data_IF_931735869201
#
_entry.id   IF_931735869201
#
_cell.length_a   1.000
_cell.length_b   1.000
_cell.length_c   1.000
_cell.angle_alpha   90.00
_cell.angle_beta   90.00
_cell.angle_gamma   90.00
#
_symmetry.space_group_name_H-M   'P 1'
#
loop_
_entity.id
_entity.type
_entity.pdbx_description
1 polymer ?
#
# COMPACT_ATOMS: atom_id res chain seq x y z
N UNK A 1 -20.05 -21.98 4.52
CA UNK A 1 -19.58 -20.26 4.66
C UNK A 1 -19.43 -19.51 3.77
N UNK A 2 -19.37 -18.35 3.16
CA UNK A 2 -18.63 -17.85 2.38
C UNK A 2 -17.89 -16.69 2.76
N UNK A 3 -16.65 -17.10 2.45
CA UNK A 3 -15.89 -15.83 3.09
C UNK A 3 -15.67 -14.86 2.33
N UNK A 4 -15.54 -13.88 2.85
CA UNK A 4 -15.60 -12.29 3.01
C UNK A 4 -14.02 -11.90 2.10
N UNK A 5 -13.86 -11.90 1.10
CA UNK A 5 -12.48 -11.83 0.84
C UNK A 5 -12.50 -10.21 -0.27
N UNK A 6 -11.69 -9.25 0.04
CA UNK A 6 -11.06 -8.09 -0.57
C UNK A 6 -10.14 -8.30 -1.63
N UNK A 7 -9.76 -8.18 -2.69
CA UNK A 7 -8.42 -8.60 -3.52
C UNK A 7 -7.80 -7.47 -3.32
N UNK A 8 -6.29 -6.77 -3.35
CA UNK A 8 -5.96 -5.05 -4.19
C UNK A 8 -4.73 -6.32 -4.11
N UNK A 9 -4.53 -4.78 -4.92
CA UNK A 9 -2.68 -4.68 -5.59
C UNK A 9 -2.20 -3.60 -4.07
N UNK A 10 -1.10 -3.57 -3.53
CA UNK A 10 -0.79 -2.88 -2.44
C UNK A 10 0.81 -2.56 -3.15
N UNK A 11 1.37 -1.61 -2.18
CA UNK A 11 2.40 -0.89 -3.19
C UNK A 11 3.44 -0.55 -1.60
N UNK A 12 4.50 -1.24 -1.96
CA UNK A 12 5.42 -0.91 -0.43
C UNK A 12 6.55 0.22 -1.53
N UNK A 13 6.54 1.32 -1.13
CA UNK A 13 7.38 2.82 -1.74
C UNK A 13 7.69 3.12 -0.47
N UNK A 14 9.45 2.77 -0.68
CA UNK A 14 10.42 3.15 0.26
C UNK A 14 11.65 5.09 -0.24
N UNK A 15 11.57 5.65 0.78
CA UNK A 15 12.74 6.44 -0.15
C UNK A 15 13.65 6.41 0.03
N UNK A 16 14.86 7.47 -0.06
CA UNK A 16 16.49 6.81 -0.11
C UNK A 16 17.33 6.38 1.29
N UNK A 17 16.35 6.88 1.80
CA UNK A 17 16.36 6.62 3.60
C UNK A 17 15.90 5.52 4.54
N UNK A 18 15.14 4.98 3.44
CA UNK A 18 14.70 3.53 4.01
C UNK A 18 13.18 4.04 4.88
N UNK A 19 12.88 5.15 4.75
CA UNK A 19 11.08 5.45 5.41
C UNK A 19 9.95 4.90 4.39
N UNK A 20 9.25 4.29 5.01
CA UNK A 20 7.92 4.01 3.98
C UNK A 20 6.90 4.46 4.06
N UNK A 21 6.05 5.20 2.42
CA UNK A 21 5.12 5.58 2.21
C UNK A 21 4.12 4.96 2.66
N UNK A 22 3.04 5.93 3.89
CA UNK A 22 1.48 5.62 3.87
C UNK A 22 0.92 6.46 3.83
N UNK A 23 -0.77 6.04 3.66
CA UNK A 23 -1.70 7.29 3.23
C UNK A 23 -2.66 6.71 4.16
N UNK A 24 -3.17 7.85 3.88
CA UNK A 24 -4.70 7.84 5.18
C UNK A 24 -5.75 8.55 4.09
N UNK A 25 -6.70 7.58 4.14
CA UNK A 25 -8.03 8.05 3.23
C UNK A 25 -8.79 8.69 4.18
N UNK A 26 -9.53 9.41 3.57
CA UNK A 26 -10.65 10.91 4.37
C UNK A 26 -11.25 10.25 4.99
N UNK A 27 -12.02 10.26 6.43
CA UNK A 27 -13.15 10.35 7.13
C UNK A 27 -11.77 8.30 8.15
N UNK A 28 -10.93 8.56 7.65
CA UNK A 28 -10.74 6.80 8.54
C UNK A 28 -9.55 7.93 9.42
N UNK A 29 -8.94 6.48 10.36
CA UNK A 29 -7.59 6.48 11.13
C UNK A 29 -6.69 6.15 10.93
N UNK A 30 -6.97 5.07 10.45
CA UNK A 30 -5.49 4.08 10.16
C UNK A 30 -4.66 4.47 8.98
N UNK A 31 -3.17 4.63 9.21
CA UNK A 31 -2.56 4.77 7.49
C UNK A 31 -2.46 3.25 7.30
N UNK A 32 -2.38 3.63 5.67
CA UNK A 32 -1.81 2.10 5.09
C UNK A 32 -0.97 1.98 3.82
N UNK A 33 -0.92 0.89 3.26
CA UNK A 33 0.14 1.45 1.96
C UNK A 33 -0.52 2.11 1.03
N UNK A 34 -0.05 2.33 -0.14
CA UNK A 34 -0.72 3.39 -1.18
C UNK A 34 -1.54 1.42 -2.05
N UNK A 35 -2.62 1.76 -2.54
CA UNK A 35 -2.92 0.84 -3.13
C UNK A 35 -4.76 0.52 -3.38
N UNK A 36 -5.06 -0.92 -4.14
CA UNK A 36 -6.65 -0.52 -3.93
C UNK A 36 -6.72 -1.64 -4.84
N UNK A 37 -8.48 -1.99 -4.87
CA UNK A 37 -8.98 -3.24 -5.97
C UNK A 37 -9.08 -3.19 -7.53
N UNK A 38 -8.57 -3.98 -7.90
CA UNK A 38 -8.19 -4.27 -8.97
C UNK A 38 -9.53 -3.53 -10.05
N UNK A 39 -9.54 -3.20 -11.69
CA UNK A 39 -10.90 -2.86 -11.99
C UNK A 39 -10.78 -4.08 -13.22
N UNK A 40 -12.15 -4.09 -13.23
CA UNK A 40 -12.25 -5.31 -14.22
C UNK A 40 -11.12 -5.10 -15.57
N UNK A 41 -10.72 -6.37 -15.97
CA UNK A 41 -9.81 -6.69 -17.07
C UNK A 41 -8.24 -5.84 -16.64
N UNK A 42 -8.07 -5.24 -15.71
CA UNK A 42 -6.63 -5.10 -14.76
C UNK A 42 -5.53 -6.08 -14.68
N UNK A 43 -4.23 -6.40 -14.95
CA UNK A 43 -3.72 -7.04 -14.11
C UNK A 43 -3.01 -6.58 -12.76
N UNK A 44 -2.03 -7.28 -12.25
CA UNK A 44 -1.78 -6.47 -11.09
C UNK A 44 -1.14 -5.27 -11.31
N UNK A 45 0.24 -5.08 -12.02
CA UNK A 45 0.61 -3.73 -12.57
C UNK A 45 0.20 -2.63 -13.00
N UNK A 46 -1.06 -3.10 -13.45
CA UNK A 46 -1.57 -1.92 -14.36
C UNK A 46 -2.80 -1.14 -12.91
N UNK A 47 -3.33 -1.88 -12.55
CA UNK A 47 -4.21 -1.93 -11.32
C UNK A 47 -2.89 -1.07 -9.74
N UNK A 48 -1.98 -1.50 -10.03
CA UNK A 48 -0.77 -0.52 -9.40
C UNK A 48 -0.52 0.61 -9.74
N UNK A 49 -0.41 1.05 -10.87
CA UNK A 49 0.28 1.97 -11.62
C UNK A 49 -1.15 2.75 -11.69
N UNK A 50 -2.69 2.80 -11.80
CA UNK A 50 -3.82 3.20 -11.90
C UNK A 50 -3.92 4.17 -10.32
N UNK A 51 -3.55 2.99 -9.27
CA UNK A 51 -4.07 3.82 -7.70
C UNK A 51 -3.04 4.35 -7.61
N UNK A 52 -1.46 4.09 -8.12
CA UNK A 52 -0.56 5.12 -7.82
C UNK A 52 -0.61 6.44 -8.56
N UNK A 53 -1.22 6.24 -9.53
CA UNK A 53 -1.69 8.14 -10.31
C UNK A 53 -2.71 8.35 -9.45
N UNK A 54 -3.98 7.61 -9.14
CA UNK A 54 -5.23 8.40 -8.40
C UNK A 54 -4.78 8.64 -7.10
N UNK A 55 -3.68 7.89 -6.47
CA UNK A 55 -3.99 8.24 -4.67
C UNK A 55 -2.18 9.66 -4.50
N UNK A 56 -1.40 9.14 -5.33
CA UNK A 56 -0.14 10.17 -5.11
C UNK A 56 0.01 11.10 -6.50
N UNK A 57 -0.81 11.05 -7.05
CA UNK A 57 -0.93 12.07 -8.37
C UNK A 57 0.97 11.86 -8.81
N UNK A 58 1.51 10.75 -9.02
CA UNK A 58 2.74 10.38 -9.36
C UNK A 58 2.79 9.10 -10.49
N UNK A 59 3.84 9.05 -10.68
CA UNK A 59 3.49 7.62 -11.74
C UNK A 59 4.52 6.43 -11.73
N UNK A 60 4.64 5.18 -11.15
CA UNK A 60 5.06 4.46 -11.24
C UNK A 60 6.48 4.13 -12.06
N UNK A 61 7.38 3.83 -11.83
CA UNK A 61 8.76 3.47 -12.38
C UNK A 61 8.58 2.81 -13.73
N UNK A 62 8.47 2.46 -14.97
CA UNK A 62 8.95 1.15 -15.72
C UNK A 62 10.04 -0.08 -15.00
N UNK A 63 9.42 -1.09 -14.92
CA UNK A 63 10.36 -2.47 -14.56
C UNK A 63 10.41 -1.97 -13.08
N UNK A 64 9.72 -1.07 -12.25
CA UNK A 64 10.77 -1.21 -10.90
C UNK A 64 9.97 -2.09 -9.86
N UNK A 65 8.51 -2.83 -10.20
CA UNK A 65 8.18 -3.57 -9.71
C UNK A 65 8.85 -4.92 -9.58
N UNK A 66 8.51 -5.16 -7.57
CA UNK A 66 9.20 -6.19 -7.46
C UNK A 66 7.93 -7.08 -6.46
N UNK A 67 7.65 -8.28 -7.10
CA UNK A 67 6.30 -8.84 -6.26
C UNK A 67 7.23 -9.55 -5.01
N UNK A 68 5.95 -9.44 -3.84
CA UNK A 68 6.92 -9.78 -2.83
C UNK A 68 6.10 -10.85 -2.15
N UNK A 69 4.91 -11.37 -2.37
CA UNK A 69 4.27 -12.46 -2.18
C UNK A 69 2.81 -11.75 -1.79
N UNK A 70 1.85 -12.26 -1.36
CA UNK A 70 0.51 -12.52 -1.01
C UNK A 70 0.28 -12.67 0.18
N UNK A 71 -0.38 -11.69 0.81
CA UNK A 71 -0.70 -11.64 2.51
C UNK A 71 -2.29 -11.14 2.69
N UNK A 72 -2.48 -11.99 3.76
CA UNK A 72 -4.02 -11.90 4.24
C UNK A 72 -4.34 -11.28 5.18
N UNK A 73 -5.22 -10.44 5.73
CA UNK A 73 -5.32 -9.93 7.17
C UNK A 73 -6.78 -9.09 7.11
N UNK A 74 -7.65 -8.82 8.21
CA UNK A 74 -8.68 -8.31 8.63
C UNK A 74 -8.56 -7.00 7.67
N UNK A 75 -9.61 -6.19 7.28
CA UNK A 75 -10.06 -5.43 6.20
C UNK A 75 -10.17 -4.16 7.48
N UNK A 76 -9.47 -2.76 7.40
CA UNK A 76 -9.31 -1.96 8.15
C UNK A 76 -10.67 -1.43 8.16
N UNK A 77 -11.75 -1.28 7.01
CA UNK A 77 -12.63 -0.12 7.41
C UNK A 77 -13.43 -0.84 7.05
N UNK A 78 -13.95 -1.80 6.74
CA UNK A 78 -15.01 -3.34 6.40
C UNK A 78 -14.80 -4.03 7.36
N UNK A 79 -15.73 -4.21 8.23
CA UNK A 79 -15.77 -4.98 9.16
C UNK A 79 -16.41 -6.57 8.65
N UNK A 80 -16.24 -7.10 9.06
CA UNK A 80 -16.43 -8.99 8.91
C UNK A 80 -15.52 -9.08 7.79
N UNK A 81 -14.70 -8.15 7.15
CA UNK A 81 -14.17 -8.24 6.04
C UNK A 81 -12.63 -8.93 5.95
N UNK A 82 -12.09 -10.00 4.56
CA UNK A 82 -10.66 -9.95 4.51
C UNK A 82 -9.76 -9.50 3.86
N UNK A 83 -8.60 -8.95 3.76
CA UNK A 83 -7.86 -8.50 2.55
C UNK A 83 -7.16 -9.53 2.02
N UNK A 84 -6.98 -9.89 1.05
CA UNK A 84 -5.83 -10.58 0.18
C UNK A 84 -4.86 -9.30 -0.40
N UNK A 85 -3.71 -9.35 -0.23
CA UNK A 85 -2.88 -8.25 -1.08
C UNK A 85 -1.65 -8.61 -1.67
N UNK A 86 -2.02 -8.67 -2.87
CA UNK A 86 -0.80 -8.92 -3.50
C UNK A 86 0.49 -7.73 -3.50
N UNK A 87 1.40 -8.02 -2.89
CA UNK A 87 2.18 -6.54 -2.50
C UNK A 87 3.67 -6.66 -3.56
N UNK A 88 3.86 -5.30 -3.94
CA UNK A 88 4.87 -5.18 -5.05
C UNK A 88 5.60 -3.83 -4.19
N UNK A 89 6.92 -4.07 -4.73
CA UNK A 89 8.21 -2.97 -3.56
C UNK A 89 8.68 -2.16 -5.56
N UNK A 90 7.89 -0.83 -5.49
CA UNK A 90 7.90 -0.28 -6.38
C UNK A 90 8.67 1.13 -6.25
N UNK A 91 9.22 2.21 -7.50
CA UNK A 91 9.87 2.83 -7.53
C UNK A 91 8.73 3.87 -7.99
N UNK A 92 8.97 4.90 -7.41
CA UNK A 92 7.76 6.33 -8.19
C UNK A 92 8.81 7.77 -9.26
N UNK A 93 8.33 8.20 -9.62
CA UNK A 93 8.82 9.36 -10.45
C UNK A 93 7.52 10.46 -10.41
N UNK A 94 8.15 11.59 -9.85
CA UNK A 94 7.06 12.96 -9.51
C UNK A 94 7.20 13.25 -8.04
N UNK A 95 6.54 14.46 -7.89
CA UNK A 95 6.06 14.79 -6.57
C UNK A 95 4.83 13.58 -6.23
N UNK A 96 4.67 13.89 -4.70
CA UNK A 96 3.84 13.06 -4.28
C UNK A 96 2.92 13.77 -3.89
N UNK A 97 2.02 13.68 -3.94
CA UNK A 97 1.06 14.80 -3.10
C UNK A 97 -0.37 13.78 -2.62
N UNK A 98 -1.26 14.16 -1.97
CA UNK A 98 -1.87 13.45 -1.33
C UNK A 98 -3.52 13.75 -2.52
N UNK A 99 -3.86 12.98 -2.87
CA UNK A 99 -4.92 13.11 -4.22
C UNK A 99 -6.62 12.29 -3.82
N UNK A 100 -7.48 12.85 -4.50
CA UNK A 100 -8.55 11.71 -4.40
C UNK A 100 -9.35 11.83 -3.35
N UNK A 101 -9.29 10.44 -3.00
CA UNK A 101 -10.00 10.15 -1.66
C UNK A 101 -8.39 9.94 -0.19
N UNK A 102 -7.57 10.29 -0.81
CA UNK A 102 -6.54 10.53 0.41
C UNK A 102 -6.45 11.74 0.98
N UNK A 103 -6.49 12.11 2.44
CA UNK A 103 -6.68 12.98 3.19
C UNK A 103 -5.08 13.53 3.23
N UNK A 104 -4.37 12.27 3.51
CA UNK A 104 -2.83 13.08 4.05
C UNK A 104 -1.78 11.43 3.71
N UNK A 105 -0.92 12.24 3.50
CA UNK A 105 0.36 10.64 2.91
C UNK A 105 1.48 11.19 4.23
N UNK A 106 2.38 10.19 4.23
CA UNK A 106 3.26 10.35 5.37
C UNK A 106 4.48 9.23 5.13
N UNK A 107 5.77 9.69 5.34
CA UNK A 107 7.11 9.01 5.45
C UNK A 107 7.32 8.70 6.91
N UNK A 108 6.90 7.31 7.06
CA UNK A 108 7.50 6.47 8.71
C UNK A 108 8.91 5.72 8.59
N UNK A 109 9.56 5.99 9.50
CA UNK A 109 10.25 4.72 9.83
C UNK A 109 9.90 3.52 10.10
N UNK A 110 10.11 2.57 9.75
CA UNK A 110 10.17 1.33 9.78
C UNK A 110 10.39 0.60 11.41
N UNK A 111 11.25 1.48 11.70
CA UNK A 111 11.99 0.83 12.62
C UNK A 111 11.10 1.78 14.19
N UNK A 112 10.22 2.53 13.79
CA UNK A 112 9.60 3.02 14.60
C UNK A 112 8.08 3.86 14.67
N UNK A 113 7.67 2.37 14.26
CA UNK A 113 6.21 3.09 13.24
C UNK A 113 5.02 3.57 14.44
N UNK A 114 5.46 3.62 15.52
CA UNK A 114 4.48 4.15 17.12
C UNK A 114 3.31 5.41 16.77
N UNK A 115 4.26 6.28 15.90
CA UNK A 115 3.84 7.38 15.51
C UNK A 115 2.26 7.50 15.20
N UNK A 116 1.74 6.57 13.85
CA UNK A 116 0.77 6.85 13.76
C UNK A 116 0.21 5.09 13.85
N UNK A 117 -1.31 5.38 13.39
CA UNK A 117 -2.50 3.84 13.73
C UNK A 117 -2.25 3.59 12.23
N UNK A 118 -1.36 2.25 12.10
CA UNK A 118 -1.46 1.47 11.17
C UNK A 118 -2.35 0.20 10.88
N UNK A 119 -3.10 -0.01 9.46
CA UNK A 119 -4.25 -0.79 9.33
C UNK A 119 -3.23 -2.30 9.64
N UNK A 120 -4.42 -3.58 10.12
CA UNK A 120 -3.50 -4.64 10.21
C UNK A 120 -2.54 -5.06 9.13
N UNK A 121 -3.22 -4.90 7.71
CA UNK A 121 -2.28 -5.31 6.80
C UNK A 121 -1.08 -5.08 6.82
N UNK A 122 -0.79 -3.65 6.54
CA UNK A 122 0.01 -2.34 7.12
C UNK A 122 1.58 -2.62 7.69
N UNK A 123 0.37 -3.12 9.34
CA UNK A 123 1.32 -3.03 10.58
C UNK A 123 2.11 -4.86 10.84
N UNK A 124 1.17 -5.41 10.28
CA UNK A 124 1.43 -6.92 10.48
C UNK A 124 2.44 -7.41 9.45
N UNK A 125 2.03 -7.57 7.94
CA UNK A 125 3.12 -7.73 6.98
C UNK A 125 3.44 -6.87 6.05
N UNK A 126 3.30 -5.81 5.97
CA UNK A 126 3.76 -4.42 4.94
C UNK A 126 5.12 -4.30 5.62
N UNK A 127 4.72 -3.69 6.90
CA UNK A 127 5.85 -3.04 7.41
C UNK A 127 6.86 -3.70 7.56
N UNK A 128 6.99 -5.29 8.27
CA UNK A 128 8.12 -5.76 7.85
C UNK A 128 9.03 -6.14 7.33
N UNK A 129 8.55 -5.85 5.73
CA UNK A 129 9.17 -6.12 5.03
C UNK A 129 9.99 -4.89 4.20
N UNK A 130 9.54 -3.46 5.05
CA UNK A 130 9.92 -2.47 4.81
C UNK A 130 11.08 -2.53 6.04
N UNK A 131 11.38 -2.74 6.68
CA UNK A 131 12.37 -3.49 8.09
C UNK A 131 13.34 -3.57 7.58
N UNK A 132 13.13 -5.09 7.28
CA UNK A 132 14.20 -6.01 7.23
C UNK A 132 14.70 -5.80 5.52
N UNK A 133 14.20 -5.23 4.64
CA UNK A 133 14.55 -5.11 3.35
C UNK A 133 13.85 -6.50 2.55
N UNK A 134 14.10 -6.09 1.23
CA UNK A 134 13.96 -7.41 0.18
C UNK A 134 14.70 -7.97 -0.59
N UNK A 135 15.20 -9.03 -1.28
CA UNK A 135 16.04 -9.16 -2.09
C UNK A 135 16.25 -8.58 -3.31
N UNK A 136 17.15 -8.31 -3.56
CA UNK A 136 17.47 -7.04 -4.56
C UNK A 136 17.09 -7.61 -6.10
#
# INVERSE_FOLDING_TARGET
MTDKIIGVVAALIRDDIGRMLVVRKRGTEAFMQPGGKRDAGEDDLAALEREISEELGCRMVPGSAQALGQFNSVAANEPGWQVQASVYAVKVDGAIAPQAEIAETLWIDPAAPEAVILAPLTRDHVLPLAFHGFPQ
#
